data_IF_067011897633
#
_entry.id   IF_067011897633
#
_cell.length_a   1.000
_cell.length_b   1.000
_cell.length_c   1.000
_cell.angle_alpha   90.00
_cell.angle_beta   90.00
_cell.angle_gamma   90.00
#
_symmetry.space_group_name_H-M   'P 1'
#
loop_
_entity.id
_entity.type
_entity.pdbx_description
1 polymer ?
#
# COMPACT_ATOMS: atom_id res chain seq x y z
N UNK A 1 39.09 76.17 -57.29
CA UNK A 1 38.25 75.68 -56.69
C UNK A 1 37.40 74.47 -57.05
N UNK A 2 37.37 73.37 -55.53
CA UNK A 2 38.04 73.19 -54.45
C UNK A 2 38.25 71.98 -54.34
N UNK A 3 39.03 71.67 -53.50
CA UNK A 3 39.55 70.37 -53.41
C UNK A 3 38.85 69.86 -52.06
N UNK A 4 38.46 68.68 -51.46
CA UNK A 4 38.10 68.08 -50.21
C UNK A 4 38.34 66.57 -50.43
N UNK A 5 39.68 65.80 -49.99
CA UNK A 5 39.32 64.43 -49.93
C UNK A 5 39.25 63.88 -48.17
N UNK A 6 39.30 62.62 -47.70
CA UNK A 6 38.54 61.87 -47.50
C UNK A 6 38.03 62.08 -45.79
N UNK A 7 37.44 61.25 -45.71
CA UNK A 7 36.57 60.75 -44.18
C UNK A 7 36.67 59.23 -43.91
N UNK A 8 37.57 58.23 -43.34
CA UNK A 8 37.20 56.95 -42.64
C UNK A 8 36.18 57.01 -42.03
N UNK A 9 35.78 55.54 -41.80
CA UNK A 9 35.42 54.88 -40.07
C UNK A 9 34.69 53.52 -40.37
N UNK A 10 35.12 52.90 -40.81
CA UNK A 10 34.88 51.54 -39.90
C UNK A 10 34.98 51.32 -38.81
N UNK A 11 35.01 50.73 -37.26
CA UNK A 11 34.78 50.04 -37.22
C UNK A 11 33.67 49.97 -35.69
N UNK A 12 33.13 48.99 -35.05
CA UNK A 12 32.27 48.90 -33.64
C UNK A 12 31.41 49.08 -33.62
N UNK A 13 30.27 48.10 -32.65
CA UNK A 13 28.99 48.34 -32.11
C UNK A 13 28.54 46.97 -31.65
N UNK A 14 29.14 46.28 -30.93
CA UNK A 14 28.54 44.98 -29.99
C UNK A 14 27.73 45.11 -29.56
N UNK A 15 26.82 43.75 -29.03
CA UNK A 15 25.47 43.61 -28.16
C UNK A 15 23.91 43.98 -28.41
N UNK A 16 23.36 43.12 -28.35
CA UNK A 16 21.28 43.03 -27.96
C UNK A 16 21.27 42.29 -29.08
N UNK A 17 20.31 41.36 -29.19
CA UNK A 17 19.67 40.63 -28.19
C UNK A 17 19.90 39.06 -28.25
N UNK A 18 20.14 38.17 -26.96
CA UNK A 18 20.16 37.01 -26.99
C UNK A 18 18.24 36.91 -26.55
N UNK A 19 18.06 36.02 -27.98
CA UNK A 19 16.86 35.69 -27.73
C UNK A 19 16.67 34.46 -26.50
N UNK A 20 16.58 34.76 -25.71
CA UNK A 20 16.49 33.58 -25.03
C UNK A 20 15.21 33.33 -24.56
N UNK A 21 14.35 32.46 -25.36
CA UNK A 21 13.88 31.46 -24.18
C UNK A 21 13.06 30.12 -25.66
N UNK A 22 13.49 29.09 -24.92
CA UNK A 22 12.37 27.92 -25.37
C UNK A 22 11.75 27.21 -24.19
N UNK A 23 10.88 28.45 -23.72
CA UNK A 23 10.17 27.82 -22.68
C UNK A 23 9.31 27.16 -23.34
N UNK A 24 9.60 25.99 -23.72
CA UNK A 24 9.16 24.71 -24.31
C UNK A 24 9.64 23.03 -23.93
N UNK A 25 10.61 22.97 -22.75
CA UNK A 25 10.47 21.50 -22.59
C UNK A 25 9.72 20.59 -22.12
N UNK A 26 8.64 19.92 -22.76
CA UNK A 26 7.81 19.17 -22.12
C UNK A 26 9.11 18.23 -20.95
N UNK A 27 8.44 18.19 -19.82
CA UNK A 27 9.67 17.65 -18.60
C UNK A 27 9.77 16.00 -19.34
N UNK A 28 11.55 15.99 -18.85
CA UNK A 28 12.02 14.85 -19.50
C UNK A 28 11.48 13.30 -18.95
N UNK A 29 10.85 12.34 -19.69
CA UNK A 29 10.56 11.13 -19.73
C UNK A 29 11.12 10.56 -18.61
N UNK A 30 12.46 10.60 -18.15
CA UNK A 30 13.72 9.74 -17.54
C UNK A 30 13.32 10.16 -16.01
N UNK A 31 12.58 11.37 -15.84
CA UNK A 31 12.40 11.35 -14.02
C UNK A 31 10.80 10.80 -13.54
N UNK A 32 10.13 10.13 -14.49
CA UNK A 32 9.18 9.60 -14.30
C UNK A 32 9.45 7.73 -13.38
N UNK A 33 10.50 7.47 -14.87
CA UNK A 33 10.57 6.12 -14.04
C UNK A 33 11.21 5.64 -12.64
N UNK A 34 12.08 6.23 -12.71
CA UNK A 34 12.97 6.58 -10.84
C UNK A 34 12.05 6.97 -9.80
N UNK A 35 11.04 7.97 -10.06
CA UNK A 35 10.20 8.01 -8.78
C UNK A 35 9.32 6.71 -8.77
N UNK A 36 9.16 5.97 -9.70
CA UNK A 36 8.02 4.87 -9.67
C UNK A 36 9.23 3.87 -8.92
N UNK A 37 10.28 3.39 -9.47
CA UNK A 37 11.19 2.53 -8.89
C UNK A 37 11.02 2.57 -7.02
N UNK A 38 11.58 3.96 -6.63
CA UNK A 38 11.86 4.09 -5.61
C UNK A 38 10.54 4.26 -4.47
N UNK A 39 9.61 4.60 -4.95
CA UNK A 39 8.05 4.27 -4.09
C UNK A 39 8.01 2.82 -4.08
N UNK A 40 7.85 2.20 -5.24
CA UNK A 40 7.78 0.55 -5.19
C UNK A 40 8.95 -0.26 -4.35
N UNK A 41 10.21 0.22 -4.11
CA UNK A 41 11.19 -0.01 -3.22
C UNK A 41 10.95 0.23 -1.89
N UNK A 42 9.98 1.40 -1.92
CA UNK A 42 9.53 1.60 -0.38
C UNK A 42 8.62 1.11 0.84
N UNK A 43 7.69 0.01 -0.35
CA UNK A 43 6.78 -0.80 -0.26
C UNK A 43 7.32 -2.02 0.85
N UNK A 44 8.98 -2.33 0.09
CA UNK A 44 9.39 -3.48 0.39
C UNK A 44 10.08 -3.74 2.01
N UNK A 45 10.14 -2.67 2.82
CA UNK A 45 10.03 -2.83 4.28
C UNK A 45 9.07 -3.37 4.97
N UNK A 46 7.39 -2.44 5.09
CA UNK A 46 6.11 -2.56 5.67
C UNK A 46 6.03 -4.32 4.96
N UNK A 47 5.96 -4.15 3.90
CA UNK A 47 5.96 -5.97 3.10
C UNK A 47 6.46 -7.10 3.72
N UNK A 48 7.96 -6.99 3.71
CA UNK A 48 8.90 -8.14 4.04
C UNK A 48 8.82 -7.99 5.77
N UNK A 49 8.11 -7.22 6.58
CA UNK A 49 7.54 -7.02 7.94
C UNK A 49 6.22 -8.22 7.76
N UNK A 50 5.19 -8.06 6.78
CA UNK A 50 4.12 -8.45 7.07
C UNK A 50 4.48 -9.77 6.33
N UNK A 51 4.98 -10.20 5.49
CA UNK A 51 5.46 -11.40 5.13
C UNK A 51 6.11 -12.92 6.15
N UNK A 52 7.44 -11.75 6.83
CA UNK A 52 7.82 -12.43 8.01
C UNK A 52 6.58 -12.36 9.24
N UNK A 53 5.89 -11.98 9.42
CA UNK A 53 4.66 -11.78 10.74
C UNK A 53 3.88 -13.08 10.11
N UNK A 54 3.87 -12.95 8.94
CA UNK A 54 2.52 -14.07 8.21
C UNK A 54 3.23 -15.74 8.72
N UNK A 55 4.49 -15.30 8.20
CA UNK A 55 5.22 -16.58 7.94
C UNK A 55 5.05 -17.31 9.54
N UNK A 56 6.16 -16.45 10.30
CA UNK A 56 6.19 -16.75 11.93
C UNK A 56 5.13 -17.28 12.44
N UNK A 57 3.92 -16.34 12.56
CA UNK A 57 2.50 -16.57 12.43
C UNK A 57 1.80 -18.26 12.63
N UNK A 58 2.61 -18.97 11.71
CA UNK A 58 2.26 -20.29 11.59
C UNK A 58 2.81 -21.23 13.00
N UNK A 59 3.65 -20.81 13.75
CA UNK A 59 4.63 -21.17 14.98
C UNK A 59 3.79 -20.36 16.16
N UNK A 60 3.13 -19.56 16.09
CA UNK A 60 2.34 -19.02 17.30
C UNK A 60 1.00 -19.85 18.73
N UNK A 61 1.06 -20.13 18.92
CA UNK A 61 -0.10 -21.00 19.95
C UNK A 61 -1.26 -20.14 19.50
N UNK A 62 -2.06 -20.55 19.10
CA UNK A 62 -3.77 -20.38 19.37
C UNK A 62 -4.17 -19.41 20.33
N UNK A 63 -4.89 -18.47 20.37
CA UNK A 63 -4.91 -17.84 21.82
C UNK A 63 -6.12 -18.54 22.49
N UNK A 64 -6.49 -18.07 23.82
CA UNK A 64 -7.03 -19.05 24.74
C UNK A 64 -8.23 -19.22 24.20
N UNK A 65 -8.70 -18.17 23.75
CA UNK A 65 -10.18 -18.45 22.74
C UNK A 65 -10.03 -19.21 21.86
N UNK A 66 -9.10 -18.80 21.03
CA UNK A 66 -9.13 -19.64 19.53
C UNK A 66 -9.28 -21.11 19.79
N UNK A 67 -8.56 -21.79 20.86
CA UNK A 67 -9.06 -22.74 21.55
C UNK A 67 -10.10 -23.83 22.16
N UNK A 68 -11.13 -22.32 22.07
CA UNK A 68 -12.23 -23.21 23.03
C UNK A 68 -13.69 -23.29 21.80
N UNK A 69 -12.96 -22.82 20.23
CA UNK A 69 -13.61 -22.96 19.37
C UNK A 69 -13.54 -24.17 18.76
N UNK A 70 -12.64 -24.87 18.78
CA UNK A 70 -12.07 -25.55 18.03
C UNK A 70 -13.43 -27.12 18.39
N UNK A 71 -13.65 -27.00 19.60
CA UNK A 71 -14.26 -28.57 19.83
C UNK A 71 -15.96 -27.97 19.57
N UNK A 72 -16.19 -26.36 20.28
CA UNK A 72 -17.51 -25.99 19.41
C UNK A 72 -18.00 -26.03 17.85
N UNK A 73 -16.86 -26.29 17.30
CA UNK A 73 -16.75 -26.06 15.58
C UNK A 73 -16.71 -27.57 15.37
N UNK A 74 -16.25 -28.37 15.91
CA UNK A 74 -16.35 -30.11 15.62
C UNK A 74 -17.36 -31.02 16.22
N UNK A 75 -18.20 -30.72 17.37
CA UNK A 75 -19.47 -30.71 17.54
C UNK A 75 -20.63 -30.22 17.21
N UNK A 76 -20.42 -28.83 16.87
CA UNK A 76 -22.06 -27.86 16.66
C UNK A 76 -21.71 -27.92 15.00
N UNK A 77 -20.39 -27.27 14.10
CA UNK A 77 -20.57 -27.19 13.15
C UNK A 77 -20.15 -25.80 12.72
N UNK A 78 -19.89 -24.94 11.70
CA UNK A 78 -20.04 -23.61 11.90
C UNK A 78 -20.90 -22.66 12.24
N UNK A 79 -22.39 -23.45 12.09
CA UNK A 79 -23.68 -22.93 12.29
C UNK A 79 -23.76 -22.83 14.01
N UNK A 80 -23.76 -23.86 14.38
CA UNK A 80 -23.70 -23.83 15.88
C UNK A 80 -22.66 -22.69 16.08
N UNK A 81 -21.51 -22.33 15.68
CA UNK A 81 -20.75 -21.44 16.30
C UNK A 81 -21.42 -19.72 15.95
N UNK A 82 -22.07 -20.11 14.59
CA UNK A 82 -22.64 -18.37 14.27
C UNK A 82 -23.96 -17.97 15.21
N UNK A 83 -24.64 -19.13 15.78
CA UNK A 83 -25.83 -19.55 16.22
C UNK A 83 -25.41 -18.55 17.78
N UNK A 84 -24.17 -19.21 18.58
CA UNK A 84 -24.02 -18.54 19.57
C UNK A 84 -23.33 -17.28 19.49
N UNK A 85 -22.41 -16.98 18.35
CA UNK A 85 -22.20 -15.39 18.41
C UNK A 85 -23.43 -14.51 18.10
N UNK A 86 -24.17 -14.71 16.80
CA UNK A 86 -25.66 -14.17 17.03
C UNK A 86 -26.41 -13.83 18.26
N UNK A 87 -26.50 -14.91 19.54
CA UNK A 87 -27.20 -15.40 20.17
C UNK A 87 -26.92 -14.83 21.75
N UNK A 88 -25.74 -14.52 21.76
CA UNK A 88 -24.89 -14.53 23.21
C UNK A 88 -24.22 -13.75 23.12
N UNK A 89 -23.02 -13.46 21.79
CA UNK A 89 -21.78 -12.28 21.68
C UNK A 89 -22.25 -11.25 21.04
N UNK A 90 -23.71 -10.28 21.07
CA UNK A 90 -24.23 -9.34 20.49
C UNK A 90 -24.36 -9.45 18.66
N UNK A 91 -24.42 -10.47 18.05
CA UNK A 91 -24.83 -10.54 17.07
C UNK A 91 -23.87 -10.70 15.62
N UNK A 92 -22.34 -10.96 16.30
CA UNK A 92 -21.01 -10.58 15.87
C UNK A 92 -21.15 -11.90 14.85
N UNK A 93 -21.72 -12.17 13.65
CA UNK A 93 -22.04 -12.82 12.89
C UNK A 93 -20.67 -13.08 11.66
N UNK A 94 -20.09 -12.00 11.38
CA UNK A 94 -18.98 -12.03 10.24
C UNK A 94 -17.75 -12.41 10.88
N UNK A 95 -17.54 -12.32 12.38
CA UNK A 95 -16.37 -12.80 13.13
C UNK A 95 -16.73 -14.17 13.20
N UNK A 96 -17.62 -14.77 13.66
CA UNK A 96 -18.37 -16.39 13.45
C UNK A 96 -17.94 -16.97 12.38
N UNK A 97 -18.20 -16.15 11.31
CA UNK A 97 -18.35 -17.12 10.22
C UNK A 97 -16.33 -17.50 10.01
N UNK A 98 -15.74 -15.65 10.00
CA UNK A 98 -14.23 -16.05 10.10
C UNK A 98 -13.73 -16.92 11.30
N UNK A 99 -14.10 -16.99 12.54
CA UNK A 99 -13.18 -17.99 13.25
C UNK A 99 -14.11 -19.64 12.76
N UNK A 100 -15.21 -20.09 12.82
CA UNK A 100 -15.43 -20.98 11.82
C UNK A 100 -15.00 -21.39 10.47
N UNK A 101 -14.64 -20.39 9.77
CA UNK A 101 -13.63 -20.79 8.84
C UNK A 101 -12.54 -21.74 8.72
N UNK A 102 -11.49 -21.67 9.53
CA UNK A 102 -10.08 -21.50 10.37
C UNK A 102 -10.17 -22.55 11.30
N UNK A 103 -11.32 -22.75 12.19
CA UNK A 103 -11.30 -23.66 12.71
C UNK A 103 -11.99 -24.90 12.45
N UNK A 104 -12.45 -24.67 11.62
CA UNK A 104 -13.34 -25.90 10.65
C UNK A 104 -11.64 -26.89 10.40
N UNK A 105 -10.56 -26.12 10.01
CA UNK A 105 -9.23 -26.89 9.82
C UNK A 105 -8.45 -27.05 10.76
N UNK A 106 -8.95 -27.11 11.96
CA UNK A 106 -8.19 -27.30 13.43
C UNK A 106 -7.11 -26.56 12.92
N UNK A 107 -5.82 -27.23 13.38
CA UNK A 107 -4.23 -26.62 13.71
C UNK A 107 -3.96 -26.13 12.60
N UNK A 108 -4.30 -26.84 11.42
CA UNK A 108 -3.44 -26.36 9.78
C UNK A 108 -4.54 -24.93 9.98
N UNK A 109 -6.27 -24.66 9.94
CA UNK A 109 -6.40 -23.90 9.66
C UNK A 109 -5.80 -22.77 10.70
N UNK A 110 -5.50 -22.48 11.81
CA UNK A 110 -4.80 -21.77 12.76
C UNK A 110 -3.49 -21.28 12.31
N UNK A 111 -2.61 -22.40 11.65
CA UNK A 111 -0.65 -22.14 11.29
C UNK A 111 -1.42 -21.20 9.88
N UNK A 112 -2.42 -21.45 8.98
CA UNK A 112 -2.40 -20.40 7.92
C UNK A 112 -3.32 -19.62 8.19
N UNK A 113 -4.07 -19.58 8.74
CA UNK A 113 -4.79 -18.50 9.34
C UNK A 113 -4.17 -17.15 8.77
N UNK A 114 -2.99 -16.45 9.45
CA UNK A 114 -1.84 -15.39 8.91
C UNK A 114 -1.81 -15.10 7.55
N UNK A 115 -1.61 -15.71 7.38
CA UNK A 115 -0.91 -15.93 5.71
C UNK A 115 -2.36 -15.24 4.92
N UNK A 116 -3.47 -16.16 5.14
CA UNK A 116 -4.34 -15.53 4.35
C UNK A 116 -5.34 -14.64 4.58
N UNK A 117 -5.01 -14.54 5.94
CA UNK A 117 -5.89 -12.64 6.33
C UNK A 117 -4.65 -11.85 5.79
N UNK A 118 -3.31 -12.38 6.50
CA UNK A 118 -2.62 -11.20 5.59
C UNK A 118 -2.69 -10.80 4.33
N UNK A 119 -2.95 -11.34 3.21
CA UNK A 119 -2.85 -11.70 2.27
C UNK A 119 -4.28 -10.75 1.41
N UNK A 120 -5.56 -11.08 2.25
CA UNK A 120 -6.82 -10.52 1.67
C UNK A 120 -7.27 -8.64 2.58
N UNK A 121 -6.13 -8.98 3.50
CA UNK A 121 -6.26 -7.42 4.23
C UNK A 121 -5.54 -6.73 2.98
N UNK A 122 -4.28 -7.55 2.75
CA UNK A 122 -3.60 -6.20 1.68
C UNK A 122 -3.94 -6.07 0.28
N UNK A 123 -4.64 -6.90 -0.49
CA UNK A 123 -5.62 -7.18 -1.12
C UNK A 123 -6.38 -5.82 -1.41
N UNK A 124 -7.12 -5.82 -0.24
CA UNK A 124 -8.53 -5.23 0.14
C UNK A 124 -7.89 -3.77 0.27
N UNK A 125 -6.85 -3.36 0.92
CA UNK A 125 -6.52 -1.95 1.52
C UNK A 125 -5.98 -1.66 -0.13
N UNK A 126 -5.10 -2.34 -1.19
CA UNK A 126 -4.48 -1.89 -1.78
C UNK A 126 -5.71 -1.77 -3.20
N UNK A 127 -6.54 -2.37 -2.93
CA UNK A 127 -7.94 -2.05 -4.22
C UNK A 127 -8.30 -0.68 -3.72
N UNK A 128 -8.79 -0.35 -2.15
CA UNK A 128 -9.30 0.75 -1.77
C UNK A 128 -8.67 1.64 -1.84
N UNK A 129 -7.50 1.84 -1.84
CA UNK A 129 -6.22 2.94 -2.03
C UNK A 129 -6.66 3.23 -3.79
N UNK A 130 -6.50 1.99 -4.72
CA UNK A 130 -6.38 2.14 -5.90
C UNK A 130 -7.61 3.34 -5.85
N UNK A 131 -8.80 2.78 -6.11
CA UNK A 131 -10.41 3.28 -6.17
C UNK A 131 -9.87 4.77 -5.73
N UNK A 132 -9.63 5.46 -3.74
CA UNK A 132 -9.64 6.18 -3.24
C UNK A 132 -8.63 7.44 -4.08
N UNK A 133 -7.03 6.71 -5.03
CA UNK A 133 -7.07 7.68 -5.85
C UNK A 133 -7.21 8.06 -6.72
N UNK A 134 -8.18 7.29 -7.65
CA UNK A 134 -8.29 7.14 -8.87
C UNK A 134 -9.50 8.41 -8.29
N UNK A 135 -10.78 8.10 -7.66
CA UNK A 135 -11.93 9.03 -6.74
C UNK A 135 -11.18 10.44 -6.84
N UNK A 136 -9.79 10.98 -6.07
CA UNK A 136 -9.15 11.73 -5.91
C UNK A 136 -8.83 12.28 -7.19
N UNK A 137 -8.47 12.12 -8.23
CA UNK A 137 -8.03 11.96 -9.79
C UNK A 137 -6.69 12.59 -9.32
N UNK A 138 -5.68 12.05 -8.19
CA UNK A 138 -4.75 12.18 -7.83
C UNK A 138 -3.79 11.04 -9.27
N UNK A 139 -2.83 12.05 -9.68
CA UNK A 139 -1.50 11.49 -10.55
C UNK A 139 -0.67 11.07 -9.74
N UNK A 140 -0.56 9.80 -9.70
CA UNK A 140 0.16 9.14 -8.72
C UNK A 140 1.06 8.33 -9.40
N UNK A 141 2.26 7.75 -8.74
CA UNK A 141 3.70 6.83 -9.34
C UNK A 141 3.19 5.50 -9.05
N UNK A 142 3.59 4.56 -9.68
CA UNK A 142 3.05 3.43 -10.05
C UNK A 142 2.73 2.55 -9.03
N UNK A 143 3.83 2.35 -7.54
CA UNK A 143 3.75 1.77 -6.61
C UNK A 143 2.95 2.45 -4.98
N UNK A 144 2.37 3.47 -5.47
CA UNK A 144 1.80 4.57 -4.62
C UNK A 144 0.75 3.66 -3.61
N UNK A 145 -0.24 3.17 -4.42
CA UNK A 145 -1.54 2.23 -3.36
C UNK A 145 -1.06 1.26 -3.08
N UNK A 146 0.30 0.41 -3.27
CA UNK A 146 0.93 -0.63 -2.63
C UNK A 146 1.60 -0.33 -1.13
N UNK A 147 2.22 0.67 -1.51
CA UNK A 147 3.19 1.36 -0.26
C UNK A 147 2.26 1.50 0.64
N UNK A 148 1.07 2.77 0.08
CA UNK A 148 -0.30 2.74 1.54
C UNK A 148 -0.59 1.24 1.97
N UNK A 149 -0.76 0.84 1.34
CA UNK A 149 -1.77 -0.49 1.77
C UNK A 149 -0.89 -1.26 2.51
N UNK A 150 0.34 -1.54 2.38
CA UNK A 150 1.37 -2.07 3.32
C UNK A 150 1.75 -1.03 4.60
N UNK A 151 1.68 -0.07 4.24
CA UNK A 151 1.82 1.01 5.59
C UNK A 151 0.60 1.12 6.60
N UNK A 152 0.10 1.03 6.08
CA UNK A 152 -1.66 0.94 6.91
C UNK A 152 -1.75 0.18 7.60
N UNK A 153 -2.08 -1.43 7.13
CA UNK A 153 -1.83 -2.81 7.33
C UNK A 153 -0.44 -2.90 8.64
N UNK A 154 1.20 -3.01 8.07
CA UNK A 154 1.71 -2.73 9.44
C UNK A 154 1.78 -1.92 10.44
N UNK A 155 1.36 -0.66 10.32
CA UNK A 155 0.95 0.43 11.46
C UNK A 155 -0.17 -0.23 12.22
N UNK A 156 -1.52 -0.52 11.60
CA UNK A 156 -2.25 -1.05 12.68
C UNK A 156 -2.25 -2.24 13.38
N UNK A 157 -1.13 -3.32 12.66
CA UNK A 157 -0.81 -4.69 13.46
C UNK A 157 0.11 -4.26 14.65
N UNK A 158 1.49 -3.33 13.95
CA UNK A 158 2.24 -2.89 15.38
C UNK A 158 2.38 -2.12 15.82
N UNK A 159 1.78 -1.10 15.57
CA UNK A 159 1.96 0.40 16.21
C UNK A 159 0.21 0.66 17.24
N UNK A 160 -0.78 -0.42 17.13
CA UNK A 160 -1.85 -0.39 18.19
C UNK A 160 -1.57 -0.94 19.52
N UNK A 161 -1.82 -0.07 20.38
CA UNK A 161 -1.41 -0.01 21.83
C UNK A 161 -2.55 -1.51 22.28
N UNK A 162 -3.65 -1.87 21.69
CA UNK A 162 -5.00 -2.45 21.81
C UNK A 162 -4.02 -3.68 21.51
N UNK A 163 -3.77 -4.56 21.91
CA UNK A 163 -3.88 -5.99 21.93
C UNK A 163 -4.80 -6.67 22.68
N UNK A 164 -5.83 -6.62 22.22
CA UNK A 164 -7.20 -7.17 22.92
C UNK A 164 -8.33 -7.09 22.41
#
# INVERSE_FOLDING_TARGET
MSDDVPVTAAPEGLRGEEGTDPAGRPGSPADRPWTALWVTALALPPLALLAAASWFGRWVRPGADDWCFLPAVRDDGVTGLVGTFYLDDNGRIANALLVGAYAKFQVAGHQWFPLVSGVLVLAVLWAVAVLALRRARLRTPRGLPLLLAALTAALFLFVTPNTY
#
